data_IF_431724759970
#
_entry.id   IF_431724759970
#
_cell.length_a   1.000
_cell.length_b   1.000
_cell.length_c   1.000
_cell.angle_alpha   90.00
_cell.angle_beta   90.00
_cell.angle_gamma   90.00
#
_symmetry.space_group_name_H-M   'P 1'
#
loop_
_entity.id
_entity.type
_entity.pdbx_description
1 polymer ?
#
# COMPACT_ATOMS: atom_id res chain seq x y z
N UNK A 1 -4.50 3.96 -22.51
CA UNK A 1 -3.62 3.22 -22.39
C UNK A 1 -3.42 3.37 -23.84
N UNK A 2 -2.22 3.65 -24.93
CA UNK A 2 -2.17 3.81 -25.91
C UNK A 2 -1.27 2.71 -26.73
N UNK A 3 -0.25 2.95 -26.13
CA UNK A 3 1.13 2.29 -26.23
C UNK A 3 1.74 1.55 -25.58
N UNK A 4 2.56 -0.14 -26.14
CA UNK A 4 3.43 -0.89 -25.41
C UNK A 4 4.62 -0.24 -25.61
N UNK A 5 5.17 0.20 -24.66
CA UNK A 5 7.03 -0.03 -24.66
C UNK A 5 7.73 -0.95 -24.75
N UNK A 6 8.41 -1.47 -25.47
CA UNK A 6 9.33 -2.50 -25.49
C UNK A 6 10.58 -2.25 -24.83
N UNK A 7 11.77 -2.96 -24.56
CA UNK A 7 12.89 -3.08 -23.46
C UNK A 7 14.12 -1.91 -24.27
N UNK A 8 13.96 -1.67 -25.43
CA UNK A 8 14.44 -1.07 -26.04
C UNK A 8 13.86 0.42 -26.09
N UNK A 9 13.02 0.68 -25.58
CA UNK A 9 12.42 2.09 -25.29
C UNK A 9 11.49 2.56 -26.48
N UNK A 10 11.25 1.92 -27.16
CA UNK A 10 10.41 2.09 -28.25
C UNK A 10 8.55 2.01 -28.57
N UNK A 11 7.90 3.18 -28.79
CA UNK A 11 6.57 2.97 -28.36
C UNK A 11 5.64 2.24 -29.50
N UNK A 12 5.28 0.81 -29.39
CA UNK A 12 4.34 0.77 -29.99
C UNK A 12 2.97 0.47 -30.35
N UNK A 13 2.29 1.00 -31.02
CA UNK A 13 0.82 1.53 -31.01
C UNK A 13 0.05 0.15 -30.49
N UNK A 14 -0.85 -0.24 -29.59
CA UNK A 14 -1.67 -0.72 -29.06
C UNK A 14 -2.69 -0.77 -30.11
N UNK A 15 -2.95 -2.33 -30.51
CA UNK A 15 -3.75 -3.03 -31.58
C UNK A 15 -5.52 -2.35 -31.32
N UNK A 16 -5.70 -1.82 -30.19
CA UNK A 16 -6.71 -1.53 -29.47
C UNK A 16 -6.69 -0.66 -27.92
N UNK A 17 -7.10 0.62 -28.27
CA UNK A 17 -7.04 1.51 -27.49
C UNK A 17 -8.00 1.14 -25.69
N UNK A 18 -7.53 1.08 -25.23
CA UNK A 18 -8.22 1.13 -23.26
C UNK A 18 -8.04 2.04 -22.77
N UNK A 19 -8.88 2.07 -21.92
CA UNK A 19 -8.84 3.10 -20.69
C UNK A 19 -8.93 2.81 -19.50
N UNK A 20 -7.53 2.99 -18.56
CA UNK A 20 -7.42 3.01 -17.52
C UNK A 20 -7.84 3.77 -16.16
N UNK A 21 -8.08 3.39 -15.35
CA UNK A 21 -8.62 4.19 -14.11
C UNK A 21 -7.86 4.14 -12.71
N UNK A 22 -7.49 4.98 -12.16
CA UNK A 22 -6.87 4.34 -10.81
C UNK A 22 -7.33 5.82 -9.73
N UNK A 23 -8.19 5.16 -8.58
CA UNK A 23 -8.53 6.29 -8.15
C UNK A 23 -7.40 5.55 -6.19
N UNK A 24 -7.15 6.11 -5.62
CA UNK A 24 -6.61 5.19 -4.53
C UNK A 24 -7.86 5.94 -3.02
N UNK A 25 -8.45 4.65 -2.89
CA UNK A 25 -9.38 4.22 -1.80
C UNK A 25 -8.96 5.07 -0.70
N UNK A 26 -7.96 4.76 -0.31
CA UNK A 26 -7.81 5.64 1.13
C UNK A 26 -8.01 7.37 0.55
N UNK A 27 -7.11 7.79 -0.11
CA UNK A 27 -7.12 8.85 -0.26
C UNK A 27 -9.15 9.61 -0.94
N UNK A 28 -9.70 9.05 -1.65
CA UNK A 28 -11.02 9.79 -1.81
C UNK A 28 -11.64 9.49 -0.40
N UNK A 29 -11.68 8.37 0.56
CA UNK A 29 -12.38 8.26 2.24
C UNK A 29 -11.37 9.21 2.67
N UNK A 30 -10.39 9.83 2.61
CA UNK A 30 -10.12 10.87 3.68
C UNK A 30 -10.77 12.18 3.31
N UNK A 31 -11.20 12.40 1.95
CA UNK A 31 -11.95 13.39 1.50
C UNK A 31 -13.06 13.40 1.88
N UNK A 32 -14.00 12.25 1.75
CA UNK A 32 -15.12 12.09 2.59
C UNK A 32 -15.79 11.69 3.80
N UNK A 33 -14.44 11.31 4.73
CA UNK A 33 -14.27 11.70 6.00
C UNK A 33 -13.77 12.96 6.66
N UNK A 34 -14.10 13.98 5.45
CA UNK A 34 -13.06 15.58 6.30
C UNK A 34 -12.19 15.15 6.61
N UNK A 35 -11.31 14.87 6.62
CA UNK A 35 -9.52 14.35 7.10
C UNK A 35 -8.78 14.83 5.96
N UNK A 36 -7.50 15.15 6.56
CA UNK A 36 -6.27 15.54 5.74
C UNK A 36 -5.15 14.70 5.76
N UNK A 37 -5.15 13.81 6.57
CA UNK A 37 -4.24 12.45 6.61
C UNK A 37 -4.76 11.27 6.20
N UNK A 38 -4.41 10.26 5.03
CA UNK A 38 -4.81 8.75 5.05
C UNK A 38 -4.92 8.11 6.29
N UNK A 39 -3.97 8.50 7.11
CA UNK A 39 -3.97 7.32 8.31
C UNK A 39 -5.15 7.96 9.38
N UNK A 40 -5.95 9.50 9.26
CA UNK A 40 -6.58 9.66 10.27
C UNK A 40 -8.07 9.01 9.88
N UNK A 41 -8.03 8.41 8.49
CA UNK A 41 -9.61 7.56 8.33
C UNK A 41 -9.35 6.38 8.78
N UNK A 42 -11.22 6.44 9.32
CA UNK A 42 -11.28 4.93 10.10
C UNK A 42 -10.80 3.85 9.92
N UNK A 43 -10.26 3.19 8.61
CA UNK A 43 -9.76 1.90 8.56
C UNK A 43 -8.46 2.14 9.54
N UNK A 44 -7.52 3.38 9.23
CA UNK A 44 -6.26 3.58 9.37
C UNK A 44 -6.20 3.83 11.31
N UNK A 45 -7.10 4.65 11.38
CA UNK A 45 -7.34 4.90 12.99
C UNK A 45 -7.82 3.63 13.67
N UNK A 46 -8.61 2.30 13.06
CA UNK A 46 -8.30 1.18 13.72
C UNK A 46 -7.23 0.47 14.39
N UNK A 47 -6.18 0.80 12.68
CA UNK A 47 -5.65 -0.65 13.12
C UNK A 47 -4.18 0.29 13.73
N UNK A 48 -4.10 1.31 14.00
CA UNK A 48 -3.35 2.29 14.68
C UNK A 48 -3.39 2.24 16.13
N UNK A 49 -4.92 2.37 16.33
CA UNK A 49 -4.99 2.09 17.61
C UNK A 49 -5.00 0.39 18.51
N UNK A 50 -5.18 -0.48 16.92
CA UNK A 50 -4.73 -1.61 17.64
C UNK A 50 -3.48 -1.94 17.89
N UNK A 51 -2.67 -1.51 17.10
CA UNK A 51 -0.76 -1.12 17.54
C UNK A 51 -0.77 -0.82 18.58
N UNK A 52 -1.13 0.19 18.76
CA UNK A 52 -0.92 0.75 20.22
C UNK A 52 -1.06 -0.01 21.62
N UNK A 53 -1.95 -0.82 21.62
CA UNK A 53 -3.03 -1.57 22.60
C UNK A 53 -2.08 -3.02 22.77
N UNK A 54 -1.22 -3.16 21.71
CA UNK A 54 -0.51 -4.77 21.66
C UNK A 54 1.20 -4.29 21.86
N UNK A 55 1.42 -2.72 21.41
CA UNK A 55 3.14 -2.85 21.25
C UNK A 55 3.35 -1.28 22.59
N UNK A 56 1.72 -1.08 23.16
CA UNK A 56 2.33 0.28 23.95
C UNK A 56 1.70 1.48 22.96
N UNK A 57 1.83 2.47 24.06
CA UNK A 57 1.80 3.77 23.31
C UNK A 57 2.51 4.10 23.37
N UNK A 58 3.10 4.95 22.75
CA UNK A 58 4.28 5.84 22.41
C UNK A 58 3.91 7.40 21.75
N UNK A 59 4.81 8.12 22.14
CA UNK A 59 4.45 9.36 21.85
C UNK A 59 4.83 9.80 20.38
N UNK A 60 5.90 8.55 19.90
CA UNK A 60 6.20 8.38 18.12
C UNK A 60 4.78 7.51 17.57
N UNK A 61 4.12 9.26 17.02
CA UNK A 61 2.79 8.64 16.18
C UNK A 61 3.33 8.05 14.84
N UNK A 62 4.60 8.21 14.31
CA UNK A 62 5.03 7.31 13.20
C UNK A 62 5.24 6.23 13.49
N UNK A 63 5.57 5.68 14.09
CA UNK A 63 5.94 4.53 14.39
C UNK A 63 4.48 3.29 13.84
N UNK A 64 3.57 3.85 15.06
CA UNK A 64 2.47 2.97 14.28
C UNK A 64 2.07 3.29 13.00
N UNK A 65 1.82 4.16 12.52
CA UNK A 65 1.23 4.45 11.22
C UNK A 65 2.37 3.67 9.98
N UNK A 66 3.57 3.34 10.84
CA UNK A 66 4.51 2.73 9.83
C UNK A 66 3.96 1.17 9.76
N UNK A 67 3.65 0.45 11.10
CA UNK A 67 3.39 -0.58 11.63
C UNK A 67 1.84 -0.72 10.87
N UNK A 68 1.23 0.13 10.84
CA UNK A 68 -0.20 -0.06 10.28
C UNK A 68 -0.01 -0.37 8.71
N UNK A 69 0.37 0.47 7.77
CA UNK A 69 1.08 0.07 6.48
C UNK A 69 1.33 -0.94 6.19
N UNK A 70 2.40 -1.60 6.68
CA UNK A 70 3.30 -2.70 6.55
C UNK A 70 2.34 -3.77 7.41
N UNK A 71 1.67 -4.00 7.93
CA UNK A 71 1.08 -4.83 8.38
C UNK A 71 -0.08 -5.32 7.18
N UNK A 72 -0.92 -4.55 7.03
CA UNK A 72 -1.13 -4.26 5.62
C UNK A 72 -0.81 -5.35 4.42
N UNK A 73 0.27 -4.94 4.17
CA UNK A 73 1.09 -4.74 2.90
C UNK A 73 1.76 -6.78 3.35
N UNK A 74 2.30 -7.44 4.41
CA UNK A 74 2.51 -8.12 5.03
C UNK A 74 1.01 -9.20 4.58
N UNK A 75 0.09 -8.60 5.76
CA UNK A 75 -0.77 -9.55 5.90
C UNK A 75 -1.16 -10.41 4.09
N UNK A 76 -1.57 -9.49 3.80
CA UNK A 76 -2.40 -9.44 2.02
C UNK A 76 -1.26 -10.22 1.43
N UNK A 77 0.56 -10.15 1.16
CA UNK A 77 1.45 -10.76 0.71
C UNK A 77 1.17 -12.32 0.88
N UNK A 78 1.01 -12.58 2.17
CA UNK A 78 0.78 -13.85 3.29
C UNK A 78 -0.27 -15.00 2.12
N UNK A 79 -1.10 -13.84 2.75
CA UNK A 79 -2.50 -14.78 1.87
C UNK A 79 -2.40 -14.80 0.34
N UNK A 80 -1.80 -13.97 -0.18
CA UNK A 80 -1.87 -14.79 -1.78
C UNK A 80 -0.54 -15.90 -1.97
N UNK A 81 -0.15 -16.59 -0.36
CA UNK A 81 1.22 -17.22 -0.24
C UNK A 81 2.83 -16.70 -0.94
N UNK A 82 2.86 -15.94 -0.88
CA UNK A 82 4.26 -14.71 -0.84
C UNK A 82 4.91 -15.59 0.77
N UNK A 83 5.80 -16.27 1.18
CA UNK A 83 6.39 -16.41 2.25
C UNK A 83 7.29 -15.71 2.53
N UNK A 84 8.12 -14.78 3.76
CA UNK A 84 9.54 -14.35 4.02
C UNK A 84 10.80 -15.35 3.39
N UNK A 85 11.32 -14.81 2.58
CA UNK A 85 12.79 -15.70 1.59
C UNK A 85 13.79 -15.06 1.36
N UNK A 86 15.05 -15.72 1.80
CA UNK A 86 16.41 -14.90 1.35
C UNK A 86 16.59 -14.72 -0.03
N UNK A 87 15.60 -15.78 -1.20
CA UNK A 87 15.71 -15.05 -2.37
C UNK A 87 15.01 -14.23 -2.96
N UNK A 88 15.73 -13.46 -4.28
CA UNK A 88 14.88 -12.43 -4.41
C UNK A 88 13.75 -11.84 -4.70
N UNK A 89 13.16 -13.32 -5.26
CA UNK A 89 11.11 -13.19 -5.45
C UNK A 89 10.58 -13.61 -3.93
N UNK A 90 11.44 -13.54 -2.83
CA UNK A 90 10.42 -13.27 -1.69
C UNK A 90 10.91 -12.59 -0.34
N UNK A 91 11.58 -11.62 -1.18
CA UNK A 91 12.43 -10.52 -0.16
C UNK A 91 11.37 -9.22 -0.26
N UNK A 92 10.60 -9.45 -0.09
CA UNK A 92 9.70 -7.81 -0.19
C UNK A 92 9.03 -7.43 1.36
N UNK A 93 9.64 -7.30 2.77
CA UNK A 93 9.48 -6.89 3.98
C UNK A 93 11.18 -6.66 4.23
N UNK A 94 11.62 -5.94 3.32
CA UNK A 94 12.67 -4.88 4.09
C UNK A 94 12.68 -3.59 4.26
N UNK A 95 12.03 -3.46 5.60
CA UNK A 95 12.46 -1.88 5.44
C UNK A 95 13.26 -1.60 6.39
N UNK A 96 14.47 -0.57 4.89
CA UNK A 96 15.64 0.21 5.34
C UNK A 96 15.47 0.68 6.72
#
# INVERSE_FOLDING_TARGET
MEFNKDEEGNLHKLPKKCIDTGMGLERIAAVMQNVHDNYDIDLFSALISKSQEYCGRTENKIAHKIIADHLRAAAFLIAEGVLPGKRQELRITQIN
#
